data_IF_886185508194
#
_entry.id   IF_886185508194
#
_cell.length_a   1.000
_cell.length_b   1.000
_cell.length_c   1.000
_cell.angle_alpha   90.00
_cell.angle_beta   90.00
_cell.angle_gamma   90.00
#
_symmetry.space_group_name_H-M   'P 1'
#
loop_
_entity.id
_entity.type
_entity.pdbx_description
1 polymer ?
#
# COMPACT_ATOMS: atom_id res chain seq x y z
N UNK A 1 -37.99 -51.80 25.06
CA UNK A 1 -38.15 -53.31 25.83
C UNK A 1 -37.01 -53.98 25.13
N UNK A 2 -36.24 -54.18 26.44
CA UNK A 2 -35.39 -55.13 26.70
C UNK A 2 -33.40 -55.06 25.57
N UNK A 3 -32.62 -54.35 26.10
CA UNK A 3 -31.73 -54.85 27.31
C UNK A 3 -30.85 -56.42 26.38
N UNK A 4 -29.88 -56.30 26.77
CA UNK A 4 -29.07 -57.64 26.39
C UNK A 4 -27.51 -57.39 26.15
N UNK A 5 -26.68 -57.36 27.09
CA UNK A 5 -25.53 -57.74 27.88
C UNK A 5 -24.73 -58.73 27.61
N UNK A 6 -23.55 -58.86 27.42
CA UNK A 6 -22.66 -60.11 27.84
C UNK A 6 -21.56 -59.99 27.46
N UNK A 7 -20.13 -59.82 27.74
CA UNK A 7 -19.20 -60.15 29.07
C UNK A 7 -17.98 -60.65 28.51
N UNK A 8 -17.30 -60.12 28.31
CA UNK A 8 -15.44 -60.76 29.04
C UNK A 8 -15.07 -61.64 28.52
N UNK A 9 -14.12 -62.03 28.24
CA UNK A 9 -12.73 -63.32 28.72
C UNK A 9 -11.58 -62.54 28.66
N UNK A 10 -10.64 -62.85 29.67
CA UNK A 10 -9.41 -62.84 30.13
C UNK A 10 -8.74 -63.69 29.43
N UNK A 11 -7.88 -63.76 29.31
CA UNK A 11 -6.60 -64.50 28.95
C UNK A 11 -4.94 -64.05 29.11
N UNK A 12 -4.49 -64.78 30.35
CA UNK A 12 -3.14 -64.55 31.20
C UNK A 12 -2.04 -65.13 30.42
N UNK A 13 -0.80 -63.97 30.01
CA UNK A 13 0.57 -64.55 30.13
C UNK A 13 1.18 -65.51 29.75
N UNK A 14 2.26 -65.13 28.61
CA UNK A 14 3.28 -65.84 28.99
C UNK A 14 4.81 -65.26 28.57
N UNK A 15 5.44 -65.02 29.52
CA UNK A 15 6.99 -64.30 30.10
C UNK A 15 7.87 -64.78 28.91
N UNK A 16 8.66 -64.62 28.15
CA UNK A 16 10.13 -64.78 27.61
C UNK A 16 10.82 -63.36 27.58
N UNK A 17 11.77 -63.87 28.31
CA UNK A 17 12.94 -63.01 28.77
C UNK A 17 13.83 -63.00 27.14
N UNK A 18 13.98 -62.26 26.72
CA UNK A 18 14.90 -62.05 25.68
C UNK A 18 16.24 -61.09 26.09
N UNK A 19 17.21 -61.62 26.19
CA UNK A 19 18.47 -61.04 26.36
C UNK A 19 19.05 -60.04 25.15
N UNK A 20 18.97 -58.40 25.73
CA UNK A 20 19.36 -57.09 25.02
C UNK A 20 20.93 -57.41 24.84
N UNK A 21 21.33 -57.21 23.60
CA UNK A 21 22.73 -57.02 23.18
C UNK A 21 23.00 -55.19 23.30
N UNK A 22 23.43 -54.43 23.76
CA UNK A 22 24.07 -53.46 23.29
C UNK A 22 24.64 -53.51 22.45
N UNK A 23 23.93 -52.27 21.17
CA UNK A 23 24.68 -52.08 20.01
C UNK A 23 25.22 -50.71 20.46
N UNK A 24 26.77 -49.96 19.94
CA UNK A 24 27.11 -48.84 20.50
C UNK A 24 26.50 -47.91 19.26
N UNK A 25 25.79 -46.66 20.29
CA UNK A 25 24.82 -45.60 20.08
C UNK A 25 26.14 -44.58 19.08
N UNK A 26 25.71 -44.44 17.95
CA UNK A 26 26.40 -43.97 16.89
C UNK A 26 26.02 -42.70 17.27
N UNK A 27 26.78 -41.60 17.88
CA UNK A 27 26.19 -40.18 17.65
C UNK A 27 25.83 -39.81 16.71
N UNK A 28 24.57 -39.24 16.48
CA UNK A 28 24.06 -38.52 15.27
C UNK A 28 24.58 -36.81 15.92
N UNK A 29 25.51 -36.44 15.03
CA UNK A 29 25.81 -35.03 14.94
C UNK A 29 24.16 -33.88 15.06
N UNK A 30 24.05 -33.66 15.98
CA UNK A 30 23.10 -32.28 16.11
C UNK A 30 23.45 -31.28 15.25
N UNK A 31 23.13 -31.26 14.35
CA UNK A 31 23.14 -30.09 13.55
C UNK A 31 22.71 -28.55 14.45
N UNK A 32 23.40 -27.83 14.77
CA UNK A 32 22.91 -27.05 15.66
C UNK A 32 21.80 -25.95 15.29
N UNK A 33 21.01 -26.11 15.77
CA UNK A 33 19.50 -25.40 15.87
C UNK A 33 20.34 -23.80 15.58
N UNK A 34 19.67 -23.17 14.31
CA UNK A 34 19.50 -22.23 13.87
C UNK A 34 19.46 -21.20 14.55
N UNK A 35 20.22 -20.22 15.38
CA UNK A 35 20.36 -19.44 16.27
C UNK A 35 18.90 -18.17 15.47
N UNK A 36 17.85 -17.94 16.97
CA UNK A 36 16.57 -16.94 16.07
C UNK A 36 17.64 -15.65 15.64
N UNK A 37 18.65 -15.37 16.25
CA UNK A 37 19.43 -13.68 15.83
C UNK A 37 19.42 -13.90 13.49
N UNK A 38 19.82 -15.50 13.64
CA UNK A 38 20.43 -16.13 12.02
C UNK A 38 19.14 -15.68 11.18
N UNK A 39 17.78 -16.13 11.92
CA UNK A 39 16.92 -16.29 11.24
C UNK A 39 15.93 -14.58 10.63
N UNK A 40 16.31 -14.14 12.18
CA UNK A 40 16.08 -12.66 11.80
C UNK A 40 16.78 -11.73 10.65
N UNK A 41 18.33 -11.94 10.26
CA UNK A 41 19.10 -11.38 9.48
C UNK A 41 18.80 -11.80 7.99
N UNK A 42 18.15 -12.94 7.90
CA UNK A 42 17.53 -13.75 6.83
C UNK A 42 16.17 -12.95 6.18
N UNK A 43 15.80 -12.18 6.76
CA UNK A 43 14.14 -11.39 6.92
C UNK A 43 14.74 -9.88 6.58
N UNK A 44 15.99 -9.18 7.07
CA UNK A 44 16.09 -7.53 7.20
C UNK A 44 15.51 -7.48 5.64
N UNK A 45 15.00 -6.10 5.67
CA UNK A 45 15.04 -5.18 4.75
C UNK A 45 15.41 -4.03 5.49
N UNK A 46 16.77 -3.69 5.18
CA UNK A 46 17.54 -2.94 6.01
C UNK A 46 16.42 -1.13 5.90
N UNK A 47 16.96 -0.37 6.94
CA UNK A 47 17.62 -0.59 8.06
C UNK A 47 16.40 -1.14 9.31
N UNK A 48 15.28 -0.92 8.78
CA UNK A 48 14.46 -1.20 9.82
C UNK A 48 13.26 -2.03 9.71
N UNK A 49 13.11 -2.77 8.77
CA UNK A 49 11.85 -3.60 8.25
C UNK A 49 12.22 -4.92 7.85
N UNK A 50 11.68 -6.14 7.87
CA UNK A 50 11.67 -7.37 8.02
C UNK A 50 10.65 -7.91 6.51
N UNK A 51 10.93 -8.69 5.56
CA UNK A 51 9.97 -9.26 4.78
C UNK A 51 9.42 -10.39 5.59
N UNK A 52 8.50 -10.31 5.83
CA UNK A 52 7.33 -11.68 6.37
C UNK A 52 6.67 -13.01 5.77
N UNK A 53 6.07 -12.66 4.33
CA UNK A 53 5.53 -13.33 3.76
C UNK A 53 5.21 -12.57 2.01
N UNK A 54 4.38 -13.22 1.13
CA UNK A 54 4.16 -12.35 -0.25
C UNK A 54 2.88 -13.22 -0.89
N UNK A 55 2.25 -12.93 -1.41
CA UNK A 55 0.83 -13.85 -1.66
C UNK A 55 1.04 -13.53 -3.67
N UNK A 56 0.78 -14.32 -4.45
CA UNK A 56 0.45 -14.06 -6.02
C UNK A 56 -0.79 -14.74 -6.36
N UNK A 57 -1.80 -14.69 -5.06
CA UNK A 57 -2.97 -14.82 -5.21
C UNK A 57 -4.16 -14.74 -5.95
N UNK A 58 -4.06 -13.35 -5.83
CA UNK A 58 -4.82 -12.51 -6.39
C UNK A 58 -4.71 -12.11 -8.40
N UNK A 59 -3.26 -12.76 -8.60
CA UNK A 59 -2.10 -12.65 -9.48
C UNK A 59 -3.61 -13.30 -11.10
N UNK A 60 -3.89 -12.46 -12.15
CA UNK A 60 -4.56 -12.81 -13.22
C UNK A 60 -5.93 -13.72 -12.44
N UNK A 61 -6.64 -13.36 -11.81
CA UNK A 61 -7.74 -13.62 -10.93
C UNK A 61 -9.03 -13.43 -11.98
N UNK A 62 -9.81 -13.76 -12.31
CA UNK A 62 -11.05 -13.95 -12.56
C UNK A 62 -12.07 -13.96 -11.80
N UNK A 63 -12.84 -13.33 -11.26
CA UNK A 63 -14.09 -13.43 -10.38
C UNK A 63 -15.34 -13.07 -11.16
N UNK A 64 -16.26 -13.87 -11.04
CA UNK A 64 -17.30 -13.82 -11.52
C UNK A 64 -17.81 -12.99 -12.84
N UNK A 65 -16.49 -13.44 -13.69
CA UNK A 65 -16.43 -13.01 -15.16
C UNK A 65 -15.64 -11.33 -15.26
N UNK A 66 -15.30 -10.78 -14.19
CA UNK A 66 -14.56 -9.50 -13.87
C UNK A 66 -12.91 -10.16 -13.57
N UNK A 67 -11.63 -9.48 -14.51
CA UNK A 67 -10.49 -9.52 -14.58
C UNK A 67 -10.21 -8.38 -13.44
N UNK A 68 -9.55 -9.29 -12.19
CA UNK A 68 -8.80 -8.35 -11.22
C UNK A 68 -7.41 -8.07 -11.68
N UNK A 69 -6.75 -6.78 -11.08
CA UNK A 69 -5.64 -6.28 -12.06
C UNK A 69 -5.78 -5.01 -11.21
N UNK A 70 -4.75 -3.85 -11.69
CA UNK A 70 -4.78 -2.57 -11.51
C UNK A 70 -4.99 -2.26 -10.36
N UNK A 71 -4.51 -2.95 -9.12
CA UNK A 71 -4.58 -2.32 -7.75
C UNK A 71 -3.40 -1.26 -7.33
N UNK A 72 -4.27 -0.05 -7.28
CA UNK A 72 -3.37 1.26 -6.77
C UNK A 72 -3.39 1.91 -5.77
N UNK A 73 -4.39 0.81 -4.62
CA UNK A 73 -4.28 0.95 -3.12
C UNK A 73 -4.35 0.06 -2.38
N UNK A 74 -4.66 0.13 -0.75
CA UNK A 74 -5.16 -0.85 0.09
C UNK A 74 -5.49 0.28 1.53
N UNK A 75 -6.76 -0.09 1.41
CA UNK A 75 -7.32 0.42 2.97
C UNK A 75 -8.28 -1.17 3.60
N UNK A 76 -8.18 -0.63 4.82
CA UNK A 76 -9.20 -1.32 5.86
C UNK A 76 -10.58 -0.43 5.78
N UNK A 77 -11.68 -1.70 5.73
CA UNK A 77 -13.39 -0.70 5.41
C UNK A 77 -13.66 -1.85 6.71
N UNK A 78 -13.65 -1.23 7.79
CA UNK A 78 -14.29 -1.92 8.96
C UNK A 78 -15.75 -2.07 9.36
N UNK A 79 -16.77 -1.73 7.98
CA UNK A 79 -18.05 -1.90 7.71
C UNK A 79 -18.39 -3.27 7.03
N UNK A 80 -17.60 -3.44 6.15
CA UNK A 80 -17.38 -4.72 5.09
C UNK A 80 -16.38 -5.70 6.08
N UNK A 81 -15.59 -5.72 7.09
CA UNK A 81 -14.80 -6.05 7.62
C UNK A 81 -13.67 -6.74 6.25
N UNK A 82 -12.77 -6.07 5.52
CA UNK A 82 -12.56 -6.40 4.29
C UNK A 82 -11.26 -4.99 4.19
N UNK A 83 -10.60 -5.45 3.51
CA UNK A 83 -9.14 -4.56 2.76
C UNK A 83 -9.99 -4.43 1.25
N UNK A 84 -9.61 -3.37 1.05
CA UNK A 84 -10.44 -2.73 -0.33
C UNK A 84 -9.21 -1.87 -0.90
N UNK A 85 -9.40 -1.76 -2.26
CA UNK A 85 -8.64 -1.22 -3.19
C UNK A 85 -9.60 -1.13 -3.93
N UNK A 86 -8.94 0.63 -4.47
CA UNK A 86 -8.95 1.14 -6.09
C UNK A 86 -8.44 0.39 -7.59
N UNK A 87 -9.14 0.68 -8.22
CA UNK A 87 -8.29 -0.08 -9.71
C UNK A 87 -8.25 1.46 -10.21
N UNK A 88 -6.78 1.65 -10.76
CA UNK A 88 -6.50 2.05 -11.81
C UNK A 88 -7.28 1.90 -13.14
N UNK A 89 -7.18 2.50 -14.09
CA UNK A 89 -7.67 2.77 -15.19
C UNK A 89 -7.45 1.71 -16.14
N UNK A 90 -8.59 1.26 -17.15
CA UNK A 90 -8.77 -0.04 -17.61
C UNK A 90 -9.27 -0.01 -18.94
N UNK A 91 -8.88 1.31 -19.57
CA UNK A 91 -9.77 1.77 -20.69
C UNK A 91 -11.42 2.02 -20.65
N UNK A 92 -12.06 0.97 -21.13
CA UNK A 92 -13.65 1.34 -20.92
C UNK A 92 -13.95 0.89 -19.96
N UNK A 93 -13.33 -0.04 -19.24
CA UNK A 93 -13.63 -1.02 -18.23
C UNK A 93 -14.64 0.04 -17.30
N UNK A 94 -15.18 0.07 -16.51
CA UNK A 94 -15.90 0.45 -15.11
C UNK A 94 -14.68 0.58 -13.97
N UNK A 95 -14.59 2.12 -13.82
CA UNK A 95 -13.43 2.28 -12.19
C UNK A 95 -14.83 1.58 -11.40
N UNK A 96 -13.72 1.18 -10.21
CA UNK A 96 -14.07 -0.24 -9.45
C UNK A 96 -13.56 -0.45 -8.08
N UNK A 97 -13.87 -0.83 -7.02
CA UNK A 97 -13.00 -0.76 -6.16
C UNK A 97 -13.31 -2.45 -5.47
N UNK A 98 -12.52 -3.14 -5.38
CA UNK A 98 -12.41 -4.19 -5.03
C UNK A 98 -12.26 -4.88 -3.37
N UNK A 99 -12.60 -5.98 -2.77
CA UNK A 99 -12.55 -6.15 -1.29
C UNK A 99 -12.42 -7.68 -0.94
N UNK A 100 -11.26 -7.93 -0.07
CA UNK A 100 -10.29 -8.86 -0.22
C UNK A 100 -10.55 -9.71 1.87
N UNK A 101 -10.11 -10.45 1.70
CA UNK A 101 -9.88 -10.67 3.49
C UNK A 101 -8.57 -11.41 3.23
N UNK A 102 -7.90 -11.52 4.52
CA UNK A 102 -6.75 -12.16 4.49
C UNK A 102 -5.45 -11.80 3.56
N UNK A 103 -4.90 -10.96 3.90
CA UNK A 103 -3.31 -10.50 3.04
C UNK A 103 -2.24 -11.15 3.13
N UNK A 104 -2.12 -11.77 3.90
CA UNK A 104 -1.21 -12.93 3.93
C UNK A 104 -1.62 -14.11 2.73
N UNK A 105 -2.65 -13.80 2.35
CA UNK A 105 -3.52 -15.12 1.50
C UNK A 105 -4.65 -14.50 0.99
N UNK A 106 -4.47 -13.42 0.17
CA UNK A 106 -5.92 -12.44 -0.15
C UNK A 106 -6.72 -13.01 -1.15
N UNK A 107 -7.94 -13.17 -0.41
CA UNK A 107 -9.33 -13.80 -1.18
C UNK A 107 -10.32 -12.55 -1.59
N UNK A 108 -10.86 -12.78 -2.82
CA UNK A 108 -11.90 -11.66 -2.91
C UNK A 108 -13.52 -12.57 -2.48
N UNK A 109 -14.06 -11.34 -1.71
CA UNK A 109 -15.30 -11.83 -1.07
C UNK A 109 -16.25 -11.30 -1.48
N UNK A 110 -16.60 -10.59 -2.29
CA UNK A 110 -17.47 -10.41 -3.49
C UNK A 110 -17.60 -9.45 -4.45
N UNK A 111 -18.44 -9.12 -5.50
CA UNK A 111 -18.13 -8.10 -6.86
C UNK A 111 -17.97 -7.18 -6.29
N UNK A 112 -16.92 -6.76 -7.53
CA UNK A 112 -16.53 -5.03 -7.06
C UNK A 112 -17.80 -4.18 -7.09
N UNK A 113 -17.45 -2.79 -6.18
CA UNK A 113 -18.38 -1.61 -6.38
C UNK A 113 -17.59 -1.06 -7.19
N UNK A 114 -18.81 -0.44 -8.32
CA UNK A 114 -18.85 0.62 -9.38
C UNK A 114 -18.79 1.37 -8.98
N UNK A 115 -17.71 2.57 -9.48
CA UNK A 115 -17.60 4.12 -9.28
C UNK A 115 -18.38 5.23 -10.00
N UNK A 116 -19.18 5.87 -9.73
CA UNK A 116 -20.47 6.13 -10.39
C UNK A 116 -20.37 7.86 -9.99
N UNK A 117 -20.95 8.69 -11.11
CA UNK A 117 -21.24 9.78 -11.09
C UNK A 117 -22.35 10.15 -10.38
N UNK A 118 -23.03 11.51 -9.56
CA UNK A 118 -23.90 11.49 -9.00
C UNK A 118 -25.09 11.33 -9.92
N UNK A 119 -24.96 11.15 -11.36
CA UNK A 119 -26.71 11.14 -11.89
C UNK A 119 -26.67 9.54 -12.18
N UNK A 120 -25.62 8.66 -11.71
CA UNK A 120 -25.69 7.24 -11.54
C UNK A 120 -25.10 6.56 -12.80
N UNK A 121 -24.38 7.19 -13.63
CA UNK A 121 -23.34 6.75 -14.80
C UNK A 121 -22.20 6.52 -13.89
N UNK A 122 -21.49 5.26 -14.83
CA UNK A 122 -20.56 4.73 -14.42
C UNK A 122 -19.33 5.51 -14.45
N UNK A 123 -18.46 5.97 -13.63
CA UNK A 123 -16.71 5.99 -14.12
C UNK A 123 -16.54 5.16 -15.09
N UNK A 124 -15.49 5.10 -15.38
CA UNK A 124 -14.25 4.14 -16.47
C UNK A 124 -12.95 4.87 -16.73
N UNK A 125 -12.35 3.79 -17.05
CA UNK A 125 -10.39 4.12 -16.94
C UNK A 125 -10.24 5.68 -18.10
N UNK A 126 -11.09 5.97 -18.65
CA UNK A 126 -11.21 6.64 -20.40
C UNK A 126 -11.30 8.20 -19.21
N UNK A 127 -11.85 8.22 -18.20
CA UNK A 127 -12.46 9.68 -17.26
C UNK A 127 -12.41 9.13 -15.66
N UNK A 128 -11.38 8.76 -15.30
CA UNK A 128 -10.82 8.46 -13.55
C UNK A 128 -10.10 7.02 -13.81
N UNK A 129 -9.15 8.04 -13.30
CA UNK A 129 -7.66 7.03 -13.30
C UNK A 129 -7.14 6.79 -11.69
N UNK A 130 -7.68 5.53 -10.92
CA UNK A 130 -8.24 5.94 -9.71
C UNK A 130 -6.93 4.91 -8.75
N UNK A 131 -6.35 5.99 -8.57
CA UNK A 131 -4.61 5.43 -7.17
C UNK A 131 -5.67 5.61 -6.00
N UNK A 132 -4.85 6.49 -4.84
CA UNK A 132 -5.16 6.57 -3.77
C UNK A 132 -6.59 6.17 -3.46
N UNK A 133 -6.92 4.98 -2.38
CA UNK A 133 -7.98 5.06 -1.37
C UNK A 133 -8.03 5.27 0.27
N UNK A 134 -9.00 5.69 0.68
CA UNK A 134 -9.08 6.13 2.34
C UNK A 134 -10.72 5.72 2.45
N UNK A 135 -10.76 4.88 3.58
CA UNK A 135 -11.66 4.90 4.14
C UNK A 135 -12.25 5.74 5.48
N UNK A 136 -13.76 6.94 5.05
CA UNK A 136 -13.98 7.79 5.91
C UNK A 136 -14.41 7.25 6.67
N UNK A 137 -14.64 7.92 8.15
CA UNK A 137 -15.21 7.26 9.70
C UNK A 137 -16.71 7.38 9.27
N UNK A 138 -17.42 7.91 8.34
CA UNK A 138 -18.75 7.46 8.38
C UNK A 138 -18.79 6.28 7.08
N UNK A 139 -17.76 5.64 6.87
CA UNK A 139 -17.83 4.31 5.41
C UNK A 139 -17.72 4.89 4.64
N UNK A 140 -18.02 5.97 3.88
CA UNK A 140 -17.48 6.45 2.43
C UNK A 140 -16.28 5.84 2.22
N UNK A 141 -16.06 6.04 1.03
CA UNK A 141 -14.83 5.62 0.22
C UNK A 141 -14.52 7.01 -0.13
N UNK A 142 -12.93 7.54 0.25
CA UNK A 142 -12.38 8.54 -0.19
C UNK A 142 -11.70 8.17 -1.26
N UNK A 143 -11.45 8.67 -2.76
CA UNK A 143 -10.84 8.38 -3.74
C UNK A 143 -9.96 9.37 -4.68
N UNK A 144 -8.37 9.03 -4.97
CA UNK A 144 -7.65 10.16 -5.49
C UNK A 144 -8.16 9.71 -7.52
N UNK A 145 -7.90 10.28 -8.19
CA UNK A 145 -7.86 10.38 -9.99
C UNK A 145 -7.09 11.17 -10.16
N UNK A 146 -6.09 10.59 -11.18
CA UNK A 146 -4.86 11.11 -12.06
C UNK A 146 -5.63 11.55 -13.30
N UNK A 147 -6.39 11.69 -14.51
CA UNK A 147 -6.23 12.12 -15.74
C UNK A 147 -7.40 13.38 -15.03
N UNK A 148 -7.80 13.38 -14.08
CA UNK A 148 -8.69 15.07 -14.09
C UNK A 148 -7.97 14.81 -12.19
N UNK A 149 -7.18 15.51 -11.83
CA UNK A 149 -6.58 15.42 -10.45
C UNK A 149 -7.54 16.06 -9.90
N UNK A 150 -7.99 14.86 -8.92
CA UNK A 150 -9.37 15.70 -7.76
C UNK A 150 -9.27 14.33 -6.64
N UNK A 151 -10.14 14.63 -5.83
CA UNK A 151 -10.58 13.60 -4.37
C UNK A 151 -11.68 13.41 -4.20
N UNK A 152 -12.46 12.47 -4.57
CA UNK A 152 -13.83 12.60 -4.68
C UNK A 152 -14.24 11.26 -3.34
N UNK A 153 -15.37 11.88 -2.92
CA UNK A 153 -15.77 11.07 -1.89
C UNK A 153 -17.41 10.03 -3.10
N UNK A 154 -16.83 8.80 -2.44
CA UNK A 154 -17.94 7.75 -2.95
C UNK A 154 -18.95 7.17 -1.55
N UNK A 155 -20.23 7.06 -1.76
CA UNK A 155 -21.36 6.68 -0.71
C UNK A 155 -21.00 5.10 -1.12
N UNK A 156 -21.17 4.23 -0.20
CA UNK A 156 -21.21 2.83 -0.21
C UNK A 156 -21.93 2.41 -1.35
N UNK A 157 -22.85 2.87 -2.08
CA UNK A 157 -23.72 2.63 -3.45
C UNK A 157 -22.70 2.88 -4.41
N UNK A 158 -21.39 3.22 -3.94
CA UNK A 158 -20.42 3.96 -5.23
C UNK A 158 -20.75 5.27 -5.79
N UNK A 159 -22.14 5.72 -5.47
CA UNK A 159 -22.38 7.28 -6.30
C UNK A 159 -21.33 7.86 -5.77
N UNK A 160 -21.11 8.91 -5.57
CA UNK A 160 -20.14 10.05 -5.70
C UNK A 160 -21.12 11.06 -5.07
N UNK A 161 -20.89 11.80 -3.99
CA UNK A 161 -21.49 12.38 -2.55
C UNK A 161 -20.79 13.90 -2.75
N UNK A 162 -19.17 14.09 -2.96
CA UNK A 162 -18.70 15.34 -2.80
C UNK A 162 -17.45 15.03 -3.17
N UNK A 163 -16.67 16.15 -3.74
CA UNK A 163 -15.22 16.50 -4.27
C UNK A 163 -14.52 17.28 -3.03
N UNK A 164 -13.26 16.72 -2.57
CA UNK A 164 -12.37 18.04 -1.88
C UNK A 164 -12.03 19.07 -3.05
N UNK A 165 -11.53 20.47 -2.54
CA UNK A 165 -10.85 21.41 -3.49
C UNK A 165 -9.86 20.72 -3.63
N UNK A 166 -9.32 20.69 -5.03
CA UNK A 166 -7.83 20.68 -5.52
C UNK A 166 -7.53 22.11 -6.14
N UNK A 167 -6.44 22.74 -5.81
CA UNK A 167 -5.62 23.90 -6.26
C UNK A 167 -5.69 24.05 -7.85
N UNK A 168 -5.97 25.00 -8.65
CA UNK A 168 -5.57 25.13 -9.96
C UNK A 168 -4.78 24.55 -10.84
N UNK A 169 -3.55 24.98 -9.74
CA UNK A 169 -1.75 24.53 -10.09
C UNK A 169 -1.69 22.69 -10.02
N UNK A 170 -2.50 22.23 -9.52
CA UNK A 170 -2.61 20.51 -10.09
C UNK A 170 -2.81 20.38 -10.72
N UNK A 171 -3.56 20.67 -11.96
CA UNK A 171 -4.00 20.22 -12.99
C UNK A 171 -3.39 20.00 -13.79
N UNK A 172 -3.21 19.14 -14.99
CA UNK A 172 -2.28 18.83 -15.85
C UNK A 172 -2.43 19.82 -16.94
N UNK A 173 -0.99 20.15 -16.85
CA UNK A 173 -0.13 21.17 -17.89
C UNK A 173 -1.05 20.93 -18.76
N UNK A 174 -1.79 22.57 -19.52
CA UNK A 174 -2.11 22.49 -21.13
C UNK A 174 -3.28 22.32 -20.60
N UNK A 175 -4.23 22.20 -19.38
CA UNK A 175 -5.77 21.37 -19.34
C UNK A 175 -6.32 23.07 -18.88
N UNK A 176 -5.98 23.16 -18.26
CA UNK A 176 -5.72 24.76 -17.41
C UNK A 176 -4.84 25.53 -17.62
N UNK A 177 -4.94 27.29 -17.57
CA UNK A 177 -3.71 28.32 -17.94
C UNK A 177 -2.67 28.20 -16.31
N UNK A 178 -3.39 27.56 -15.52
CA UNK A 178 -2.26 27.32 -13.81
C UNK A 178 -1.80 25.88 -14.09
N UNK A 179 -2.50 25.35 -14.80
CA UNK A 179 -1.60 23.81 -14.30
C UNK A 179 -0.30 23.30 -14.28
N UNK A 180 0.28 22.63 -13.79
CA UNK A 180 1.58 22.06 -13.50
C UNK A 180 1.87 20.98 -13.30
N UNK A 181 0.60 20.28 -12.91
CA UNK A 181 0.99 18.80 -13.22
C UNK A 181 1.51 18.20 -14.51
N UNK A 182 2.72 17.10 -14.40
CA UNK A 182 2.92 16.16 -15.23
C UNK A 182 1.85 15.13 -15.80
N UNK A 183 1.19 14.39 -16.73
CA UNK A 183 0.27 14.12 -16.94
C UNK A 183 0.33 12.24 -16.58
N UNK A 184 -0.32 11.92 -15.90
CA UNK A 184 -0.36 10.61 -15.38
C UNK A 184 1.26 10.72 -14.17
N UNK A 185 1.23 11.61 -12.98
CA UNK A 185 2.30 11.98 -12.48
C UNK A 185 1.18 12.79 -11.61
N UNK A 186 -0.05 12.73 -10.99
CA UNK A 186 -0.51 14.08 -10.06
C UNK A 186 -1.25 13.34 -8.62
N UNK A 187 -2.44 13.10 -8.72
CA UNK A 187 -2.84 12.71 -7.12
C UNK A 187 -2.92 11.48 -7.25
N UNK A 188 -1.69 10.65 -6.28
CA UNK A 188 -1.87 9.35 -6.33
C UNK A 188 -1.75 8.78 -4.90
N UNK A 189 -1.39 9.14 -3.91
CA UNK A 189 -1.03 8.22 -2.49
C UNK A 189 -2.01 9.04 -1.60
N UNK A 190 -2.77 8.76 -0.96
CA UNK A 190 -4.12 8.92 -0.14
C UNK A 190 -4.32 8.30 1.07
N UNK A 191 -4.40 9.11 2.03
CA UNK A 191 -4.47 8.46 3.88
C UNK A 191 -5.35 9.51 4.38
N UNK A 192 -6.23 9.10 5.71
CA UNK A 192 -6.79 9.45 6.31
C UNK A 192 -6.18 9.37 7.88
N UNK A 193 -5.99 10.25 8.71
CA UNK A 193 -5.26 9.94 10.17
C UNK A 193 -6.12 9.40 11.12
N UNK A 194 -5.44 8.67 11.86
CA UNK A 194 -6.28 7.75 12.90
C UNK A 194 -7.53 8.18 13.63
N UNK A 195 -7.57 9.75 13.64
CA UNK A 195 -8.34 10.60 14.64
C UNK A 195 -9.86 10.56 13.41
N UNK A 196 -9.76 10.11 11.90
CA UNK A 196 -10.30 10.06 11.33
C UNK A 196 -10.76 11.76 10.29
N UNK A 197 -10.01 12.84 11.22
CA UNK A 197 -10.24 14.61 11.14
C UNK A 197 -9.18 15.13 10.31
N UNK A 198 -8.05 14.47 9.45
CA UNK A 198 -7.05 15.05 8.81
C UNK A 198 -7.14 13.77 7.86
N UNK A 199 -7.11 14.47 6.52
CA UNK A 199 -6.60 13.91 5.02
C UNK A 199 -5.44 14.70 4.67
N UNK A 200 -4.16 13.27 3.89
CA UNK A 200 -3.37 13.80 3.47
C UNK A 200 -3.33 13.09 2.04
N UNK A 201 -3.25 14.12 0.99
CA UNK A 201 -3.18 13.68 -0.76
C UNK A 201 -1.69 13.91 -1.03
N UNK A 202 -0.97 13.24 -1.64
CA UNK A 202 0.42 13.22 -2.17
C UNK A 202 0.15 13.35 -3.75
N UNK A 203 1.26 13.83 -4.52
CA UNK A 203 1.59 14.17 -5.46
C UNK A 203 2.72 13.46 -5.93
N UNK A 204 2.27 12.35 -6.65
CA UNK A 204 3.44 11.47 -7.34
C UNK A 204 4.93 12.15 -7.88
N UNK A 205 4.25 12.77 -8.57
CA UNK A 205 5.55 13.66 -9.78
C UNK A 205 5.60 15.04 -8.81
N UNK A 206 6.48 15.91 -9.28
CA UNK A 206 6.94 17.28 -8.97
C UNK A 206 5.80 18.68 -9.45
N UNK A 207 5.61 19.31 -9.69
CA UNK A 207 4.84 20.29 -10.07
C UNK A 207 6.33 20.97 -11.27
N UNK A 208 5.50 21.67 -11.87
CA UNK A 208 6.54 22.45 -13.26
C UNK A 208 7.15 23.38 -12.78
N UNK A 209 5.96 24.12 -11.95
CA UNK A 209 6.60 25.33 -11.10
C UNK A 209 7.96 24.98 -10.10
N UNK A 210 7.64 23.60 -9.59
CA UNK A 210 8.48 23.60 -8.47
C UNK A 210 10.22 23.07 -8.66
N UNK A 211 9.77 22.43 -10.23
CA UNK A 211 11.10 22.04 -11.04
C UNK A 211 11.99 23.08 -10.73
N UNK A 212 13.51 22.86 -10.56
CA UNK A 212 14.98 24.10 -10.45
C UNK A 212 15.26 24.16 -12.05
N UNK A 213 16.05 25.44 -11.63
CA UNK A 213 16.42 25.56 -12.87
C UNK A 213 17.51 24.36 -13.53
N UNK A 214 18.01 23.84 -12.79
CA UNK A 214 19.49 22.57 -12.89
C UNK A 214 18.24 21.03 -13.83
N UNK A 215 16.73 21.27 -13.31
CA UNK A 215 16.06 20.39 -13.85
C UNK A 215 15.72 19.06 -13.04
N UNK A 216 16.22 19.82 -11.60
CA UNK A 216 15.78 18.82 -10.11
C UNK A 216 14.19 19.02 -9.58
N UNK A 217 13.96 17.95 -9.94
CA UNK A 217 12.32 17.85 -9.43
C UNK A 217 11.71 16.33 -8.40
N UNK A 218 12.92 16.82 -7.81
CA UNK A 218 12.86 15.87 -6.43
C UNK A 218 11.55 16.62 -5.08
N UNK A 219 11.47 18.07 -5.19
CA UNK A 219 10.40 18.50 -4.58
C UNK A 219 8.89 18.38 -5.30
N UNK A 220 8.19 17.30 -4.18
CA UNK A 220 6.43 17.00 -3.66
C UNK A 220 5.52 17.65 -3.05
N UNK A 221 4.84 18.32 -3.41
CA UNK A 221 3.78 18.94 -2.32
C UNK A 221 2.59 17.54 -2.19
N UNK A 222 2.16 17.58 -0.54
CA UNK A 222 1.20 17.49 -0.24
C UNK A 222 0.29 18.31 0.56
N UNK A 223 -1.12 17.55 -0.07
CA UNK A 223 -2.05 18.61 0.56
C UNK A 223 -3.06 17.93 1.40
N UNK A 224 -2.91 18.97 2.20
CA UNK A 224 -3.56 18.49 3.75
C UNK A 224 -4.69 19.13 3.87
N UNK A 225 -5.95 18.25 4.20
CA UNK A 225 -7.19 18.86 4.58
C UNK A 225 -7.58 18.32 5.98
N UNK A 226 -8.40 19.01 6.70
CA UNK A 226 -8.81 19.14 8.09
C UNK A 226 -10.39 19.17 7.83
N UNK A 227 -10.97 18.15 8.42
CA UNK A 227 -12.19 18.70 9.08
C UNK A 227 -12.60 19.52 10.12
N UNK A 228 -13.52 20.56 9.61
CA UNK A 228 -14.31 21.45 10.15
C UNK A 228 -15.25 21.37 11.27
N UNK A 229 -15.41 22.19 11.91
CA UNK A 229 -16.90 21.94 13.23
C UNK A 229 -18.12 21.56 12.47
N UNK A 230 -18.03 21.39 10.77
CA UNK A 230 -19.63 21.62 10.29
C UNK A 230 -19.38 20.23 9.41
N UNK A 231 -18.68 19.40 9.50
CA UNK A 231 -18.16 18.48 8.69
C UNK A 231 -17.72 18.23 7.58
N UNK A 232 -17.00 19.44 6.96
CA UNK A 232 -17.10 19.97 5.60
C UNK A 232 -14.71 19.85 6.09
N UNK A 233 -14.41 19.16 4.99
CA UNK A 233 -13.39 19.24 4.42
C UNK A 233 -12.86 20.41 4.06
N UNK A 234 -11.98 20.73 4.55
CA UNK A 234 -11.38 21.67 3.97
C UNK A 234 -9.76 21.42 3.74
N UNK A 235 -9.16 22.38 2.82
CA UNK A 235 -7.28 22.07 2.38
C UNK A 235 -7.02 23.45 3.30
N UNK A 236 -6.32 23.28 3.76
CA UNK A 236 -5.75 23.56 5.47
C UNK A 236 -4.29 24.20 5.44
N UNK A 237 -3.61 23.27 4.43
CA UNK A 237 -2.32 23.75 3.70
C UNK A 237 -1.51 22.85 3.14
N UNK A 238 -0.28 23.07 2.48
CA UNK A 238 0.23 22.18 1.31
C UNK A 238 1.83 21.81 2.41
N UNK A 239 2.67 20.91 2.37
CA UNK A 239 3.54 20.38 2.73
C UNK A 239 4.84 19.62 1.69
N UNK A 240 6.02 20.52 2.04
CA UNK A 240 7.24 20.06 0.81
C UNK A 240 7.47 18.71 1.42
N UNK A 241 7.22 17.77 0.33
CA UNK A 241 8.84 16.92 1.14
C UNK A 241 9.58 16.54 -0.50
N UNK A 242 10.83 16.03 0.03
CA UNK A 242 12.04 15.33 -1.15
C UNK A 242 11.97 14.17 -1.13
N UNK A 243 11.64 13.55 -2.33
CA UNK A 243 12.07 12.26 -2.87
C UNK A 243 13.59 11.94 -2.98
N UNK A 244 14.17 11.08 -2.94
CA UNK A 244 15.52 10.40 -3.43
C UNK A 244 15.36 10.74 -5.25
N UNK A 245 16.51 11.09 -5.73
CA UNK A 245 16.79 11.56 -7.48
C UNK A 245 16.47 10.24 -8.16
N UNK A 246 14.82 10.76 -8.99
CA UNK A 246 14.26 10.29 -10.09
C UNK A 246 13.30 8.91 -9.18
N UNK A 247 12.98 9.27 -7.85
CA UNK A 247 11.70 8.54 -7.42
C UNK A 247 10.75 9.39 -7.60
N UNK A 248 9.23 8.61 -7.89
CA UNK A 248 7.84 9.10 -7.28
C UNK A 248 7.25 8.97 -6.29
N UNK A 249 6.37 9.23 -5.88
CA UNK A 249 5.95 8.84 -4.53
C UNK A 249 4.13 8.31 -5.00
N UNK A 250 4.19 6.82 -5.31
CA UNK A 250 2.89 5.94 -5.47
C UNK A 250 2.12 5.89 -3.86
N UNK A 251 2.30 6.22 -2.65
CA UNK A 251 1.45 6.28 -1.71
C UNK A 251 2.01 6.72 -0.21
N UNK A 252 1.68 7.17 0.34
CA UNK A 252 1.44 7.53 1.92
C UNK A 252 0.22 6.77 2.84
N UNK A 253 0.65 6.63 4.14
CA UNK A 253 -0.26 5.91 5.21
C UNK A 253 -0.07 6.69 6.47
N UNK A 254 -0.79 7.58 6.99
CA UNK A 254 -1.22 7.90 8.28
C UNK A 254 -0.48 7.07 9.55
N UNK A 255 -0.12 6.96 10.35
CA UNK A 255 0.30 6.54 11.58
C UNK A 255 0.84 6.72 13.10
N UNK A 256 0.79 6.48 13.59
CA UNK A 256 0.45 7.37 15.35
C UNK A 256 -0.58 8.82 15.36
N UNK A 257 -0.31 9.86 15.62
CA UNK A 257 -0.67 11.52 15.48
C UNK A 257 -0.41 11.92 14.46
N UNK A 258 0.53 11.94 13.75
CA UNK A 258 1.40 13.04 13.29
C UNK A 258 2.38 12.83 12.78
N UNK A 259 2.28 11.26 12.02
CA UNK A 259 3.40 10.81 11.31
C UNK A 259 2.92 9.99 10.08
N UNK A 260 3.46 10.14 8.81
CA UNK A 260 3.42 9.61 7.37
C UNK A 260 4.26 8.77 7.52
N UNK A 261 4.21 7.33 6.88
CA UNK A 261 4.37 6.52 5.94
C UNK A 261 4.69 6.67 4.81
N UNK A 262 5.70 7.16 3.94
CA UNK A 262 5.60 7.48 2.61
C UNK A 262 6.75 6.68 1.77
N UNK A 263 5.71 5.79 0.64
CA UNK A 263 6.29 4.68 -0.37
C UNK A 263 7.04 5.89 -1.39
N UNK A 264 8.26 5.56 -1.89
CA UNK A 264 9.00 5.81 -3.15
C UNK A 264 9.68 4.86 -3.65
N UNK A 265 8.94 4.74 -5.07
CA UNK A 265 9.40 4.33 -6.10
C UNK A 265 9.96 4.61 -7.47
N UNK A 266 10.68 3.80 -7.86
CA UNK A 266 11.63 4.29 -9.01
C UNK A 266 11.54 2.86 -10.00
N UNK A 267 11.17 3.01 -11.49
CA UNK A 267 11.53 1.81 -12.60
C UNK A 267 12.67 2.24 -13.53
N UNK A 268 13.09 1.19 -13.97
CA UNK A 268 14.06 1.26 -15.05
C UNK A 268 13.99 -0.06 -15.62
N UNK A 269 14.20 -0.21 -17.14
CA UNK A 269 13.87 -1.45 -18.11
C UNK A 269 15.35 -1.91 -17.61
N UNK A 270 16.15 -1.55 -17.31
CA UNK A 270 17.70 -2.54 -16.71
C UNK A 270 17.76 -3.20 -15.44
N UNK A 271 16.71 -2.25 -14.47
CA UNK A 271 17.35 -3.18 -12.90
C UNK A 271 15.93 -3.45 -12.67
N UNK A 272 14.50 -2.90 -13.38
CA UNK A 272 13.29 -3.04 -12.78
C UNK A 272 12.71 -2.39 -11.64
N UNK A 273 12.25 -2.62 -10.75
CA UNK A 273 11.42 -1.69 -9.63
C UNK A 273 12.00 -1.41 -8.24
N UNK A 274 12.33 -0.45 -7.71
CA UNK A 274 13.15 -0.22 -6.55
C UNK A 274 11.64 0.56 -5.66
N UNK A 275 11.98 0.15 -4.83
CA UNK A 275 11.11 0.53 -3.33
C UNK A 275 11.64 1.04 -2.28
N UNK A 276 11.12 2.16 -1.50
CA UNK A 276 12.25 2.50 -0.56
C UNK A 276 10.76 3.11 0.56
N UNK A 277 11.00 2.94 1.80
CA UNK A 277 9.88 3.29 2.90
C UNK A 277 10.70 4.07 3.64
N UNK A 278 10.24 5.33 3.78
CA UNK A 278 10.60 6.43 4.56
C UNK A 278 9.29 7.13 5.88
N UNK A 279 9.86 7.12 6.90
CA UNK A 279 9.31 7.85 7.91
C UNK A 279 9.46 9.29 7.61
N UNK A 280 7.87 9.63 7.88
CA UNK A 280 8.40 11.68 8.29
C UNK A 280 7.32 11.48 9.35
N UNK A 281 7.82 12.55 10.32
CA UNK A 281 7.16 13.14 11.25
C UNK A 281 6.73 14.62 12.00
N UNK A 282 6.17 15.15 12.75
CA UNK A 282 5.62 16.49 12.80
C UNK A 282 5.00 16.74 11.49
N UNK A 283 4.27 16.32 11.36
CA UNK A 283 3.56 16.86 10.05
C UNK A 283 2.32 17.96 10.67
N UNK A 284 2.08 18.18 11.40
CA UNK A 284 0.90 19.14 11.92
C UNK A 284 2.13 20.17 12.16
N UNK A 285 3.44 20.37 12.39
CA UNK A 285 4.21 21.45 12.64
C UNK A 285 4.99 21.95 10.99
N UNK A 286 4.78 21.00 10.24
CA UNK A 286 5.38 21.59 9.26
C UNK A 286 4.98 22.41 8.37
N UNK A 287 5.96 23.21 8.02
CA UNK A 287 5.38 24.72 7.12
C UNK A 287 4.44 24.58 6.03
N UNK A 288 3.43 25.63 6.27
CA UNK A 288 2.43 25.75 5.31
C UNK A 288 3.12 26.18 3.78
N UNK A 289 3.39 25.60 2.73
CA UNK A 289 4.18 25.96 1.55
C UNK A 289 3.05 26.38 0.54
N UNK A 290 1.93 26.70 0.67
CA UNK A 290 0.66 26.84 -0.06
C UNK A 290 0.63 27.98 -1.47
N UNK A 291 1.39 29.00 0.14
CA UNK A 291 1.49 30.42 -0.79
C UNK A 291 3.35 30.47 -1.58
N UNK A 292 3.76 29.56 -1.38
CA UNK A 292 4.95 29.09 -2.21
C UNK A 292 4.94 28.75 -3.69
N UNK A 293 5.58 29.99 -4.70
CA UNK A 293 5.42 29.56 -5.62
C UNK A 293 6.40 28.73 -6.45
N UNK A 294 7.74 28.72 -6.55
CA UNK A 294 8.39 27.37 -6.02
C UNK A 294 9.09 27.12 -5.21
N UNK A 295 9.12 25.81 -5.03
CA UNK A 295 9.37 25.14 -3.71
C UNK A 295 11.16 24.88 -4.07
N UNK A 296 11.97 24.95 -5.35
CA UNK A 296 12.84 24.71 -5.54
C UNK A 296 13.94 26.11 -4.94
N UNK A 297 13.60 27.11 -4.70
CA UNK A 297 13.42 28.15 -3.80
C UNK A 297 13.28 28.35 -2.56
N UNK A 298 12.50 27.24 -2.10
CA UNK A 298 12.13 27.37 -0.37
C UNK A 298 13.19 27.03 0.52
N UNK A 299 13.08 27.77 1.31
CA UNK A 299 14.39 27.02 2.58
C UNK A 299 14.28 25.99 3.04
N UNK A 300 14.97 25.19 3.16
CA UNK A 300 15.58 23.46 3.59
C UNK A 300 14.66 23.39 4.64
N UNK A 301 14.52 23.96 5.74
CA UNK A 301 13.94 24.17 6.63
C UNK A 301 12.12 24.12 6.73
N UNK A 302 11.63 24.37 5.06
CA UNK A 302 10.19 24.21 4.79
C UNK A 302 10.00 22.78 4.13
N UNK A 303 10.76 21.74 4.15
CA UNK A 303 10.65 20.90 3.50
C UNK A 303 10.93 19.34 4.85
N UNK A 304 9.75 19.02 4.67
CA UNK A 304 9.54 17.69 5.71
C UNK A 304 11.16 16.93 6.30
N UNK A 305 11.24 16.38 6.92
CA UNK A 305 12.45 15.48 7.23
C UNK A 305 11.96 13.91 7.32
N UNK A 306 12.86 13.41 6.57
CA UNK A 306 12.46 11.79 6.46
C UNK A 306 12.89 10.95 6.63
N UNK A 307 13.14 9.86 6.95
CA UNK A 307 13.88 8.83 7.63
C UNK A 307 13.73 7.14 7.23
N UNK A 308 14.69 7.15 6.21
CA UNK A 308 14.62 5.50 5.85
C UNK A 308 14.50 4.38 6.57
N UNK A 309 13.53 3.62 6.67
CA UNK A 309 12.96 2.63 7.50
C UNK A 309 13.16 1.25 6.22
N UNK A 310 12.66 0.81 4.93
CA UNK A 310 13.40 -0.07 4.74
C UNK A 310 13.42 0.66 3.37
N UNK A 311 14.25 -0.51 2.65
CA UNK A 311 15.10 -0.22 0.66
C UNK A 311 14.60 -2.09 0.81
N UNK A 312 13.40 -2.21 -0.24
CA UNK A 312 12.58 -3.24 -0.32
C UNK A 312 14.01 -3.98 -1.73
N UNK A 313 15.06 -3.51 -2.56
CA UNK A 313 15.80 -3.99 -3.18
C UNK A 313 16.40 -4.77 -2.20
N UNK A 314 16.73 -4.70 -0.81
CA UNK A 314 17.81 -5.11 0.18
C UNK A 314 17.05 -6.27 1.00
N UNK A 315 15.92 -6.78 0.39
CA UNK A 315 14.71 -7.68 1.26
C UNK A 315 15.47 -9.14 1.22
N UNK A 316 15.20 -10.34 1.76
CA UNK A 316 15.15 -11.41 0.96
C UNK A 316 14.31 -11.63 -0.10
N UNK A 317 14.49 -12.54 -1.18
CA UNK A 317 13.85 -12.72 -2.06
C UNK A 317 12.22 -13.50 -1.64
N UNK A 318 12.50 -14.40 -0.48
CA UNK A 318 11.61 -15.34 0.13
C UNK A 318 10.97 -15.98 -1.23
N UNK A 319 11.97 -16.78 -2.43
CA UNK A 319 11.38 -17.33 -3.29
C UNK A 319 10.63 -16.71 -4.09
N UNK A 320 10.26 -15.26 -3.98
CA UNK A 320 9.01 -14.95 -5.30
C UNK A 320 9.90 -15.39 -7.03
N UNK A 321 8.80 -15.41 -7.85
CA UNK A 321 8.85 -15.19 -8.88
C UNK A 321 9.24 -13.84 -9.54
N UNK A 322 9.92 -13.79 -10.55
CA UNK A 322 9.47 -12.36 -11.51
C UNK A 322 9.50 -12.71 -13.14
N UNK A 323 8.63 -12.35 -13.78
CA UNK A 323 8.19 -12.58 -15.19
C UNK A 323 8.91 -10.98 -15.76
N UNK A 324 9.81 -10.13 -15.30
CA UNK A 324 10.51 -8.99 -16.20
C UNK A 324 11.73 -8.93 -14.56
N UNK A 325 12.68 -8.26 -15.96
CA UNK A 325 13.80 -8.12 -14.96
C UNK A 325 13.58 -6.99 -13.19
N UNK A 326 14.14 -7.53 -12.79
CA UNK A 326 13.85 -7.14 -11.12
C UNK A 326 15.49 -7.34 -10.80
N UNK A 327 15.81 -6.21 -9.63
CA UNK A 327 17.05 -6.48 -9.00
C UNK A 327 16.98 -7.51 -7.75
N UNK A 328 15.36 -7.58 -7.39
CA UNK A 328 14.94 -8.68 -6.98
C UNK A 328 13.38 -9.07 -6.46
N UNK A 329 13.43 -10.14 -6.97
CA UNK A 329 12.12 -10.63 -7.78
C UNK A 329 10.89 -10.77 -6.85
N UNK A 330 10.97 -10.40 -5.46
CA UNK A 330 10.25 -10.19 -5.12
C UNK A 330 9.37 -8.39 -4.99
N UNK A 331 10.17 -7.91 -6.04
CA UNK A 331 9.62 -6.40 -6.11
C UNK A 331 8.49 -6.93 -7.24
N UNK A 332 7.54 -5.92 -7.79
CA UNK A 332 6.90 -5.44 -8.34
C UNK A 332 6.36 -4.39 -8.50
N UNK A 333 5.47 -3.46 -9.32
CA UNK A 333 4.97 -1.72 -8.88
C UNK A 333 4.32 -2.00 -8.07
N UNK A 334 4.84 -2.08 -6.73
CA UNK A 334 3.69 -1.12 -5.37
C UNK A 334 3.03 0.03 -5.04
N UNK A 335 1.84 -0.24 -5.20
CA UNK A 335 1.18 1.28 -5.44
C UNK A 335 0.41 1.39 -4.04
N UNK A 336 0.02 0.56 -3.78
CA UNK A 336 -1.19 0.16 -2.65
C UNK A 336 -0.29 0.01 -1.23
N UNK A 337 -0.66 0.78 -0.12
CA UNK A 337 0.01 0.56 1.36
C UNK A 337 -1.09 0.28 2.41
N UNK A 338 -1.08 -0.39 3.05
CA UNK A 338 -1.44 -0.16 4.79
C UNK A 338 -1.22 -0.89 5.51
N UNK A 339 -0.98 0.07 6.99
CA UNK A 339 -0.24 -0.19 8.35
C UNK A 339 -1.46 -0.92 9.23
N UNK A 340 -1.01 -1.95 9.47
CA UNK A 340 -1.84 -2.51 11.13
C UNK A 340 -0.57 -2.22 12.49
N UNK A 341 -1.77 -2.08 13.32
CA UNK A 341 -0.51 -1.22 14.46
C UNK A 341 -0.39 0.67 14.72
N UNK A 342 0.86 0.84 14.91
CA UNK A 342 1.25 2.13 15.19
C UNK A 342 2.46 2.14 15.21
N UNK A 343 3.03 3.30 15.99
CA UNK A 343 4.81 3.67 16.52
C UNK A 343 5.36 2.06 17.26
N UNK A 344 6.24 2.05 16.99
CA UNK A 344 7.23 0.62 17.22
C UNK A 344 7.13 -0.45 16.31
N UNK A 345 6.85 -1.91 16.27
CA UNK A 345 7.08 -2.29 15.41
C UNK A 345 5.44 -2.92 14.62
N UNK A 346 5.13 -2.60 13.27
CA UNK A 346 4.20 -2.17 12.78
C UNK A 346 4.50 -3.58 11.73
N UNK A 347 2.82 -4.17 11.53
CA UNK A 347 2.81 -4.60 10.00
C UNK A 347 2.50 -3.62 8.69
N UNK A 348 3.45 -4.09 7.99
CA UNK A 348 2.90 -3.06 6.55
C UNK A 348 2.83 -3.83 5.68
N UNK A 349 1.82 -3.68 5.13
CA UNK A 349 0.92 -4.58 3.57
C UNK A 349 0.72 -3.82 2.19
N UNK A 350 1.70 -4.39 1.88
CA UNK A 350 2.06 -3.71 0.13
C UNK A 350 0.71 -4.40 -0.73
N UNK A 351 0.76 -3.52 -1.93
CA UNK A 351 0.04 -4.73 -3.23
C UNK A 351 0.64 -3.92 -4.21
N UNK A 352 0.46 -4.52 -5.33
CA UNK A 352 1.18 -4.13 -6.70
C UNK A 352 0.01 -4.02 -7.61
N UNK A 353 -0.15 -2.80 -7.92
CA UNK A 353 -0.28 -2.51 -9.41
C UNK A 353 -0.17 -3.69 -10.54
N UNK A 354 -0.82 -4.23 -11.67
CA UNK A 354 0.09 -5.36 -12.58
C UNK A 354 -0.65 -4.82 -13.93
N UNK A 355 -0.95 -3.12 -14.05
CA UNK A 355 -1.19 -2.93 -14.88
C UNK A 355 -1.57 -3.54 -16.40
N UNK A 356 -2.45 -5.05 -15.38
CA UNK A 356 -3.07 -5.81 -16.40
C UNK A 356 -2.28 -6.13 -17.77
N UNK A 357 -0.86 -6.15 -17.15
CA UNK A 357 0.01 -6.70 -17.80
C UNK A 357 0.49 -7.85 -17.65
N UNK A 358 0.92 -9.47 -18.85
CA UNK A 358 1.56 -10.39 -18.52
C UNK A 358 2.53 -10.50 -17.80
N UNK A 359 3.38 -9.92 -18.15
CA UNK A 359 4.75 -9.45 -17.17
C UNK A 359 4.81 -8.98 -15.59
N UNK A 360 4.02 -8.53 -15.48
CA UNK A 360 3.76 -7.87 -13.78
C UNK A 360 2.33 -9.04 -12.83
N UNK A 361 2.98 -8.79 -11.76
CA UNK A 361 2.13 -9.77 -10.94
C UNK A 361 1.13 -8.65 -9.76
N UNK A 362 -0.15 -9.13 -9.66
CA UNK A 362 -1.34 -8.49 -8.32
C UNK A 362 -0.48 -9.66 -7.36
N UNK A 363 0.30 -8.68 -6.81
CA UNK A 363 1.25 -9.41 -5.63
C UNK A 363 1.05 -8.62 -3.97
N UNK A 364 0.79 -9.17 -3.15
CA UNK A 364 0.53 -8.40 -1.69
C UNK A 364 2.44 -9.29 -0.76
N UNK A 365 2.93 -8.02 -0.80
CA UNK A 365 3.88 -8.38 -0.13
C UNK A 365 3.35 -8.05 1.56
N UNK A 366 4.31 -8.13 2.56
CA UNK A 366 3.79 -8.32 3.90
C UNK A 366 5.08 -8.09 4.78
N UNK A 367 5.03 -6.77 5.76
CA UNK A 367 6.50 -6.81 6.29
C UNK A 367 6.10 -6.61 7.49
N UNK A 368 7.34 -6.51 8.51
CA UNK A 368 7.09 -5.52 10.23
C UNK A 368 8.45 -4.44 9.47
N UNK A 369 7.92 -3.34 10.16
CA UNK A 369 8.95 -2.39 9.89
C UNK A 369 8.40 -1.45 11.28
N UNK A 370 9.68 -1.06 11.77
CA UNK A 370 10.04 -0.49 13.29
C UNK A 370 9.57 1.14 12.51
N UNK A 371 8.33 1.31 13.17
CA UNK A 371 8.16 2.66 13.16
C UNK A 371 8.52 3.86 14.12
N UNK A 372 8.89 4.79 14.13
CA UNK A 372 9.20 5.59 14.88
C UNK A 372 8.24 5.85 16.12
#
# INVERSE_FOLDING_TARGET
MRLARSWFIVTAAATASAILALAPATRADARPAASPAGVAASRACPPAGFAVSFSDSLDKLVYHGVALGGLSSLAWDPRSAAWVSAVDNHGTDPARIWFFRNLAHPTVIRDPLVLRRPDGTAYDGTNSDNEGLAVLPDGNYLVSSETEPSIRIYGRDGVQKASLPVPARFAVTGTTPEGQAASNATLEGLTISRSGREIVAAMEGALSGDVSSSGDATLHRFLVYDLDRHGNWQLTKQIAYRTEAGNRIPEVQAYGRDSLLVEEAAFSTTAGNSEELYAVTGVNAAPDVSTVANLSVAPAKDVVSKKLLANLVACPTLGAPSRETQANPLLDNYEGMTITGGPGLAGVSLISDDNFSATQFTRVLNLLVKLP
#
